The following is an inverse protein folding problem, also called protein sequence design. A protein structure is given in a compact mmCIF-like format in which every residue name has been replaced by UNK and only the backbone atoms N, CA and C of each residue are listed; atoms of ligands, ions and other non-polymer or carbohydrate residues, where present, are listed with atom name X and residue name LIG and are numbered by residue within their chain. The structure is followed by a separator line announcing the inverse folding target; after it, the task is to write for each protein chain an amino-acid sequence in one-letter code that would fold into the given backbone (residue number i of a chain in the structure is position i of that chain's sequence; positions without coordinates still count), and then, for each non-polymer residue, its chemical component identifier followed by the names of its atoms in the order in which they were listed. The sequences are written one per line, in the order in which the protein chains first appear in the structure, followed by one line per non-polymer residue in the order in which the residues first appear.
data_IF_045345843377
#
_entry.id   IF_045345843377
#
_cell.length_a   1.000
_cell.length_b   1.000
_cell.length_c   1.000
_cell.angle_alpha   90.00
_cell.angle_beta   90.00
_cell.angle_gamma   90.00
#
_symmetry.space_group_name_H-M   'P 1'
#
loop_
_entity.id
_entity.type
_entity.pdbx_description
1 polymer ?
#
# COMPACT_ATOMS: atom_id res chain seq x y z
N UNK A 1 0.72 0.46 15.44
CA UNK A 1 0.81 0.20 16.47
C UNK A 1 1.79 -1.06 15.68
N UNK A 2 1.43 -2.26 15.63
CA UNK A 2 2.02 -3.16 15.28
C UNK A 2 2.84 -3.77 14.29
N UNK A 3 3.10 -3.05 13.39
CA UNK A 3 3.63 -3.06 12.10
C UNK A 3 4.66 -1.79 11.66
N UNK A 4 3.77 0.01 12.34
CA UNK A 4 4.81 0.86 11.96
C UNK A 4 5.73 0.96 13.23
N UNK A 5 5.75 0.85 14.23
CA UNK A 5 6.28 0.83 15.09
C UNK A 5 7.14 0.60 15.63
N UNK A 6 7.51 -0.95 15.40
CA UNK A 6 9.11 -1.64 15.56
C UNK A 6 9.78 -1.28 14.32
N UNK A 7 9.40 -0.65 13.81
CA UNK A 7 10.46 -0.38 12.15
C UNK A 7 10.68 1.33 12.70
N UNK A 8 10.32 1.72 13.16
CA UNK A 8 10.81 3.60 13.97
C UNK A 8 12.22 3.35 14.41
N UNK A 9 12.98 4.31 14.45
CA UNK A 9 14.21 4.68 15.40
C UNK A 9 13.66 6.07 15.87
N UNK A 10 13.31 5.94 17.50
CA UNK A 10 12.50 7.08 18.04
C UNK A 10 13.96 7.95 19.16
N UNK A 11 13.87 9.04 20.02
CA UNK A 11 14.00 9.30 20.58
C UNK A 11 13.52 8.53 22.27
N UNK A 12 14.54 8.26 22.97
CA UNK A 12 14.24 7.88 24.16
C UNK A 12 13.35 8.64 24.93
N UNK A 13 12.02 8.05 25.52
CA UNK A 13 10.99 8.85 26.29
C UNK A 13 9.77 9.09 24.94
N UNK A 14 9.87 8.59 23.98
CA UNK A 14 8.76 8.90 22.79
C UNK A 14 7.57 7.42 23.12
N UNK A 15 6.42 8.25 23.62
CA UNK A 15 5.10 7.52 23.44
C UNK A 15 4.70 7.55 22.36
N UNK A 16 5.07 5.94 21.44
CA UNK A 16 4.02 5.74 19.97
C UNK A 16 2.80 5.76 20.42
N UNK A 17 2.36 5.17 21.26
CA UNK A 17 1.35 4.99 21.31
C UNK A 17 0.35 5.95 21.74
N UNK A 18 0.77 6.71 22.61
CA UNK A 18 0.00 8.32 22.80
C UNK A 18 -0.18 9.15 21.00
N UNK A 19 1.53 9.03 20.37
CA UNK A 19 1.19 9.50 19.46
C UNK A 19 0.07 8.91 18.39
N UNK A 20 0.16 7.60 18.32
CA UNK A 20 -0.70 7.30 17.31
C UNK A 20 -2.21 7.49 17.42
N UNK A 21 -2.64 7.18 18.86
CA UNK A 21 -3.97 7.85 19.35
C UNK A 21 -4.11 9.67 18.61
N UNK A 22 -3.16 10.07 19.17
CA UNK A 22 -3.43 11.95 18.53
C UNK A 22 -3.22 11.76 17.01
N UNK A 23 -2.44 10.45 16.36
CA UNK A 23 -2.92 10.89 14.51
C UNK A 23 -4.32 9.92 14.58
N UNK A 24 -5.32 9.75 14.86
CA UNK A 24 -6.20 9.07 14.79
C UNK A 24 -7.02 10.31 14.99
N UNK A 25 -6.84 11.25 16.26
CA UNK A 25 -7.54 11.99 16.37
C UNK A 25 -7.56 13.46 15.61
N UNK A 26 -6.27 13.66 14.99
CA UNK A 26 -6.19 14.47 13.73
C UNK A 26 -6.64 13.86 11.97
N UNK A 27 -6.95 12.76 12.23
CA UNK A 27 -7.51 12.38 10.95
C UNK A 27 -9.10 11.97 10.73
N UNK A 28 -9.54 12.04 12.26
CA UNK A 28 -10.76 12.15 12.24
C UNK A 28 -11.71 13.71 12.75
N UNK A 29 -10.68 15.11 12.52
CA UNK A 29 -11.03 16.05 12.65
C UNK A 29 -12.51 16.66 11.36
N UNK A 30 -13.15 16.59 11.84
CA UNK A 30 -14.57 17.22 10.56
C UNK A 30 -14.40 18.71 9.98
N UNK A 31 -13.14 19.29 10.45
CA UNK A 31 -13.30 20.75 10.05
C UNK A 31 -11.90 20.88 8.83
N UNK A 32 -11.48 19.59 8.83
CA UNK A 32 -10.90 19.11 7.74
C UNK A 32 -10.84 18.28 6.72
N UNK A 33 -11.12 18.68 5.39
CA UNK A 33 -12.06 17.99 4.29
C UNK A 33 -11.33 17.69 3.38
N UNK A 34 -9.87 16.77 4.30
CA UNK A 34 -8.72 16.01 3.31
C UNK A 34 -9.28 14.77 2.73
N UNK A 35 -8.88 15.26 1.25
CA UNK A 35 -9.81 14.04 0.41
C UNK A 35 -8.65 12.69 0.18
N UNK A 36 -8.96 11.81 0.45
CA UNK A 36 -8.27 10.58 0.04
C UNK A 36 -7.64 10.16 -1.26
N UNK A 37 -8.06 11.20 -2.00
CA UNK A 37 -7.52 11.00 -3.50
C UNK A 37 -6.40 11.96 -3.57
N UNK A 38 -6.53 12.99 -2.58
CA UNK A 38 -5.53 14.04 -2.67
C UNK A 38 -4.11 13.21 -2.25
N UNK A 39 -4.21 12.26 -1.10
CA UNK A 39 -3.50 11.50 -0.31
C UNK A 39 -2.72 10.37 -0.86
N UNK A 40 -3.57 10.00 -1.33
CA UNK A 40 -2.79 9.05 -2.69
C UNK A 40 -2.04 9.62 -3.88
N UNK A 41 -2.39 10.63 -4.71
CA UNK A 41 -1.71 10.95 -5.14
C UNK A 41 0.18 11.18 -5.17
N UNK A 42 1.01 10.62 -6.36
CA UNK A 42 1.87 10.81 -5.98
C UNK A 42 2.61 9.29 -5.37
N UNK A 43 1.63 8.00 -4.95
CA UNK A 43 1.77 6.94 -4.75
C UNK A 43 3.36 6.12 -5.05
N UNK A 44 3.69 6.38 -6.00
CA UNK A 44 5.13 5.60 -6.91
C UNK A 44 5.97 6.86 -5.65
N UNK A 45 5.92 7.44 -5.44
CA UNK A 45 6.94 8.32 -4.52
C UNK A 45 6.58 8.25 -3.11
N UNK A 46 5.99 7.49 -2.76
CA UNK A 46 5.35 7.84 -1.54
C UNK A 46 5.44 6.20 -0.99
N UNK A 47 5.35 5.02 -1.56
CA UNK A 47 4.94 3.82 -1.18
C UNK A 47 6.77 3.33 -0.55
N UNK A 48 7.92 3.22 -1.23
CA UNK A 48 8.84 2.57 -1.06
C UNK A 48 9.23 3.72 0.44
N UNK A 49 9.53 4.59 1.17
CA UNK A 49 9.35 4.72 2.68
C UNK A 49 8.35 4.25 3.60
N UNK A 50 7.11 4.74 3.40
CA UNK A 50 5.92 4.74 4.00
C UNK A 50 5.28 3.11 4.33
N UNK A 51 5.50 2.23 3.17
CA UNK A 51 5.06 0.95 3.35
C UNK A 51 6.69 -0.29 3.16
N UNK A 52 7.20 0.56 1.79
CA UNK A 52 7.95 -0.70 1.80
C UNK A 52 9.22 -1.57 2.68
N UNK A 53 10.02 -0.30 3.09
CA UNK A 53 10.89 -0.33 3.92
C UNK A 53 10.50 -0.74 5.33
N UNK A 54 10.07 -0.30 5.91
CA UNK A 54 8.72 -1.30 6.84
C UNK A 54 8.78 -2.65 6.52
N UNK A 55 8.13 -3.06 5.57
CA UNK A 55 8.01 -4.80 5.05
C UNK A 55 9.05 -4.97 5.17
N UNK A 56 10.44 -4.38 4.57
CA UNK A 56 11.33 -5.33 4.34
C UNK A 56 11.80 -5.44 5.96
N UNK A 57 12.03 -4.82 7.21
CA UNK A 57 12.05 -4.78 8.46
C UNK A 57 11.38 -6.27 8.73
N UNK A 58 10.44 -6.24 8.34
CA UNK A 58 9.44 -7.43 8.87
C UNK A 58 9.58 -8.64 8.27
N UNK A 59 10.28 -8.87 6.90
CA UNK A 59 10.81 -9.89 6.50
C UNK A 59 11.79 -10.32 6.97
N UNK A 60 13.10 -9.70 7.36
CA UNK A 60 13.75 -9.29 7.94
C UNK A 60 13.69 -10.57 9.45
N UNK A 61 12.91 -9.31 10.08
CA UNK A 61 12.77 -9.66 11.69
C UNK A 61 11.59 -11.13 12.13
N UNK A 62 10.78 -11.37 11.05
CA UNK A 62 9.98 -12.48 11.07
C UNK A 62 8.52 -12.13 11.78
N UNK A 63 8.68 -10.32 11.95
CA UNK A 63 7.24 -9.95 12.18
C UNK A 63 6.01 -9.99 10.98
N UNK A 64 4.77 -9.94 11.68
CA UNK A 64 3.84 -9.62 10.97
C UNK A 64 3.41 -8.55 9.83
N UNK A 65 3.25 -8.38 8.83
CA UNK A 65 3.02 -7.18 7.93
C UNK A 65 1.82 -7.61 7.04
N UNK A 66 0.80 -7.74 7.67
CA UNK A 66 -0.39 -8.41 6.55
C UNK A 66 -1.02 -7.24 6.28
N UNK A 67 -0.87 -5.91 7.29
CA UNK A 67 -1.44 -4.55 7.21
C UNK A 67 -0.91 -4.19 5.82
N UNK A 68 0.43 -3.87 5.68
CA UNK A 68 1.58 -3.23 4.65
C UNK A 68 0.77 -4.17 3.59
N UNK A 69 0.97 -5.17 3.07
CA UNK A 69 0.85 -6.31 2.08
C UNK A 69 -0.29 -5.90 1.81
N UNK A 70 -1.79 -5.77 2.38
CA UNK A 70 -2.93 -4.72 1.91
C UNK A 70 -2.86 -3.51 1.50
N UNK A 71 -1.47 -2.56 2.54
CA UNK A 71 -1.53 -1.32 1.64
C UNK A 71 -1.11 -1.22 0.53
N UNK A 72 -0.12 -2.24 0.02
CA UNK A 72 0.31 -2.29 -1.21
C UNK A 72 -0.44 -2.84 -2.21
N UNK A 73 -1.59 -3.87 -1.73
CA UNK A 73 -2.24 -4.21 -3.06
C UNK A 73 -3.48 -3.18 -2.93
N UNK A 74 -3.61 -2.38 -2.13
CA UNK A 74 -4.88 -1.42 -2.22
C UNK A 74 -3.93 -0.15 -3.29
N UNK A 75 -2.98 -0.10 -3.02
CA UNK A 75 -2.16 0.76 -4.21
C UNK A 75 -2.17 0.13 -5.58
N UNK A 76 -2.24 -1.39 -5.41
CA UNK A 76 -1.79 -1.44 -7.07
C UNK A 76 -3.54 -1.87 -7.81
N UNK A 77 -4.64 -1.78 -6.66
CA UNK A 77 -5.93 -1.86 -6.93
C UNK A 77 -6.64 -0.49 -7.61
N UNK A 78 -5.99 0.45 -7.38
CA UNK A 78 -6.30 2.13 -7.05
C UNK A 78 -5.22 2.45 -8.25
N UNK A 79 -4.47 2.18 -8.42
CA UNK A 79 -3.65 2.33 -10.27
C UNK A 79 -4.14 1.78 -11.43
N UNK A 80 -4.63 0.50 -11.09
CA UNK A 80 -5.89 0.21 -12.12
C UNK A 80 -6.66 1.20 -12.89
N UNK A 81 -7.12 2.23 -12.30
CA UNK A 81 -7.96 3.47 -12.84
C UNK A 81 -9.51 3.43 -12.69
N UNK A 82 -10.04 2.12 -11.76
CA UNK A 82 -11.33 1.86 -11.70
C UNK A 82 -11.66 1.43 -10.17
N UNK A 83 -13.20 2.27 -9.95
CA UNK A 83 -13.53 2.25 -8.92
C UNK A 83 -14.03 0.74 -8.40
N UNK A 84 -14.43 0.32 -7.15
CA UNK A 84 -15.52 -0.57 -7.55
C UNK A 84 -16.98 -0.87 -7.86
N UNK A 85 -17.20 0.61 -8.48
CA UNK A 85 -18.83 0.68 -9.11
C UNK A 85 -18.41 0.79 -10.21
N UNK A 86 -17.32 0.81 -11.29
CA UNK A 86 -17.07 0.49 -12.60
C UNK A 86 -16.49 2.67 -13.09
N UNK A 87 -16.26 2.90 -11.90
CA UNK A 87 -15.93 4.61 -12.05
C UNK A 87 -14.94 4.67 -12.53
N UNK A 88 -14.26 5.70 -13.40
CA UNK A 88 -13.39 6.18 -13.59
C UNK A 88 -12.59 6.86 -12.35
N UNK A 89 -11.23 6.20 -12.01
CA UNK A 89 -10.52 7.27 -10.88
C UNK A 89 -9.43 8.11 -11.57
N UNK A 90 -9.08 9.19 -11.29
CA UNK A 90 -8.21 10.30 -12.08
C UNK A 90 -6.91 9.49 -11.24
N UNK A 91 -5.95 8.74 -11.77
CA UNK A 91 -4.88 8.21 -11.11
C UNK A 91 -4.19 9.64 -11.52
N UNK A 92 -3.20 10.09 -10.05
CA UNK A 92 -2.05 11.42 -10.52
C UNK A 92 -1.14 10.75 -9.93
N UNK A 93 -0.04 10.36 -10.76
CA UNK A 93 1.46 9.99 -10.24
C UNK A 93 2.32 10.07 -11.35
N UNK A 94 3.79 10.67 -11.40
CA UNK A 94 4.29 10.71 -11.76
C UNK A 94 4.92 9.27 -13.14
N UNK A 95 4.47 8.11 -12.47
CA UNK A 95 4.55 7.02 -13.62
C UNK A 95 3.29 6.50 -14.00
N UNK A 96 2.65 7.14 -13.87
CA UNK A 96 1.04 7.18 -14.66
C UNK A 96 1.05 6.46 -15.94
N UNK A 97 1.99 7.06 -16.85
CA UNK A 97 2.31 5.87 -17.89
C UNK A 97 2.49 4.54 -18.16
N UNK A 98 3.45 4.72 -17.00
CA UNK A 98 3.88 2.69 -17.05
C UNK A 98 2.88 2.12 -16.58
N UNK A 99 1.89 2.36 -15.55
CA UNK A 99 0.66 1.67 -14.94
C UNK A 99 -0.34 1.74 -16.15
N UNK A 100 -0.49 2.58 -16.96
CA UNK A 100 -2.04 2.68 -18.13
C UNK A 100 -0.93 1.49 -18.78
N UNK A 101 0.63 1.21 -19.69
CA UNK A 101 0.80 0.59 -20.29
C UNK A 101 0.54 -0.47 -19.45
N UNK A 102 0.71 -1.37 -18.58
CA UNK A 102 0.85 -2.10 -17.66
C UNK A 102 -0.51 -3.21 -17.63
N UNK A 103 -1.45 -2.17 -17.55
CA UNK A 103 -3.05 -2.24 -17.41
C UNK A 103 -3.89 -2.44 -18.94
N UNK A 104 -2.93 -2.19 -20.15
CA UNK A 104 -3.52 -2.37 -20.75
C UNK A 104 -2.86 -3.64 -21.72
N UNK A 105 -2.09 -4.06 -20.52
CA UNK A 105 -0.93 -5.78 -21.19
C UNK A 105 -1.75 -6.99 -20.34
N UNK A 106 -1.80 -6.18 -18.97
CA UNK A 106 -2.16 -7.42 -17.95
C UNK A 106 -3.17 -7.33 -16.73
N UNK A 107 -3.26 -8.39 -16.15
CA UNK A 107 -4.64 -8.51 -15.10
C UNK A 107 -4.47 -9.62 -14.17
N UNK A 108 -5.07 -9.79 -12.98
CA UNK A 108 -4.72 -10.01 -12.28
C UNK A 108 -3.72 -10.32 -11.87
N UNK A 109 -3.20 -11.21 -11.57
CA UNK A 109 -1.92 -11.96 -10.96
C UNK A 109 -0.84 -11.42 -11.36
N UNK A 110 -0.59 -11.68 -13.01
CA UNK A 110 0.16 -10.75 -13.87
C UNK A 110 0.54 -9.55 -13.59
N UNK A 111 -0.93 -8.56 -13.96
CA UNK A 111 -0.65 -7.46 -13.08
C UNK A 111 -0.16 -7.01 -11.91
N UNK A 112 0.25 -8.02 -10.95
CA UNK A 112 0.79 -7.69 -10.20
C UNK A 112 2.18 -8.04 -10.03
N UNK A 113 2.39 -8.70 -10.49
CA UNK A 113 3.46 -9.48 -11.42
C UNK A 113 4.57 -8.15 -12.22
N UNK A 114 3.91 -7.72 -13.14
CA UNK A 114 4.49 -6.64 -13.85
C UNK A 114 4.31 -5.17 -12.90
N UNK A 115 3.28 -5.18 -12.14
CA UNK A 115 3.80 -3.77 -11.25
C UNK A 115 5.19 -3.98 -10.32
N UNK A 116 5.20 -5.27 -9.43
CA UNK A 116 6.14 -5.98 -8.88
C UNK A 116 7.57 -4.99 -9.45
N UNK A 117 7.48 -5.46 -11.24
CA UNK A 117 9.27 -5.44 -12.17
C UNK A 117 9.32 -4.08 -12.34
N UNK A 118 8.41 -2.96 -11.54
CA UNK A 118 9.10 -1.15 -11.29
C UNK A 118 9.86 -1.12 -10.38
N UNK A 119 11.38 -1.49 -10.62
CA UNK A 119 12.29 -1.30 -9.78
C UNK A 119 12.33 -0.05 -8.94
N UNK A 120 12.21 0.46 -9.96
CA UNK A 120 12.02 2.44 -9.58
C UNK A 120 10.96 2.44 -7.84
N UNK A 121 10.28 1.61 -7.36
CA UNK A 121 9.41 1.80 -6.74
C UNK A 121 9.92 0.27 -5.25
N UNK A 122 10.26 -0.69 -6.44
CA UNK A 122 10.00 -1.91 -5.58
C UNK A 122 11.94 -2.73 -5.14
N UNK A 123 12.70 -2.14 -6.39
CA UNK A 123 13.80 -2.21 -6.28
C UNK A 123 14.01 -3.91 -6.65
N UNK A 124 15.07 -4.43 -6.53
CA UNK A 124 15.38 -5.75 -7.24
C UNK A 124 15.11 -6.97 -5.94
N UNK A 125 14.97 -5.94 -4.64
CA UNK A 125 15.18 -7.64 -3.04
C UNK A 125 13.40 -7.63 -3.45
N UNK A 126 12.52 -7.09 -3.14
CA UNK A 126 10.96 -7.37 -2.90
C UNK A 126 10.34 -8.04 -3.92
N UNK A 127 10.41 -7.83 -5.40
CA UNK A 127 10.08 -9.16 -6.70
C UNK A 127 10.87 -10.22 -6.67
N UNK A 128 11.60 -10.41 -6.04
CA UNK A 128 12.24 -12.00 -5.75
C UNK A 128 12.03 -12.73 -4.62
N UNK A 129 11.52 -12.12 -3.48
CA UNK A 129 11.12 -12.46 -2.27
C UNK A 129 9.87 -13.00 -2.37
N UNK A 130 9.33 -14.58 -2.05
CA UNK A 130 8.16 -15.17 -2.17
C UNK A 130 7.29 -15.47 -1.49
N UNK A 131 7.48 -14.49 -0.22
CA UNK A 131 6.66 -14.58 0.47
C UNK A 131 6.05 -12.59 0.35
N UNK A 132 6.45 -12.22 -0.02
CA UNK A 132 6.13 -10.77 -0.38
C UNK A 132 5.18 -11.12 -1.77
N UNK A 133 5.70 -11.32 -2.54
CA UNK A 133 4.89 -11.70 -3.94
C UNK A 133 3.69 -12.19 -3.28
N UNK A 134 3.58 -13.80 -2.97
CA UNK A 134 2.25 -13.71 -2.28
C UNK A 134 1.57 -13.43 -1.65
N UNK A 135 1.99 -12.39 -0.60
CA UNK A 135 1.03 -11.94 -0.01
C UNK A 135 0.61 -10.91 -0.90
N UNK A 136 1.02 -10.14 -1.44
CA UNK A 136 0.83 -8.95 -1.83
C UNK A 136 -0.67 -9.48 -3.11
N UNK A 137 0.36 -10.22 -3.91
CA UNK A 137 -0.87 -10.76 -4.93
C UNK A 137 -2.32 -11.44 -4.20
N UNK A 138 -2.19 -11.97 -3.28
CA UNK A 138 -3.22 -12.34 -2.65
C UNK A 138 -4.43 -11.73 -1.76
N UNK A 139 -3.53 -10.65 -1.38
CA UNK A 139 -4.40 -9.64 -0.64
C UNK A 139 -5.11 -8.52 -2.17
N UNK A 140 -4.56 -8.54 -3.07
CA UNK A 140 -4.74 -7.97 -4.27
C UNK A 140 -5.69 -8.91 -4.85
N UNK A 141 -6.12 -10.27 -4.77
CA UNK A 141 -6.73 -10.86 -5.28
C UNK A 141 -8.53 -10.88 -4.61
N UNK A 142 -8.15 -10.77 -3.51
CA UNK A 142 -8.99 -10.67 -2.20
C UNK A 142 -9.66 -9.22 -2.13
N UNK A 143 -9.03 -8.19 -2.49
CA UNK A 143 -9.52 -6.76 -2.75
C UNK A 143 -10.49 -6.34 -4.15
N UNK A 144 -10.07 -7.54 -5.58
CA UNK A 144 -10.76 -7.17 -6.32
C UNK A 144 -12.39 -8.46 -6.36
N UNK A 145 -12.10 -9.46 -5.45
CA UNK A 145 -13.35 -10.76 -5.50
C UNK A 145 -14.10 -10.26 -3.96
N UNK A 146 -13.94 -9.06 -3.63
CA UNK A 146 -14.49 -8.58 -1.95
C UNK A 146 -14.86 -7.35 -1.58
N UNK A 147 -13.96 -6.56 -2.28
CA UNK A 147 -14.03 -4.76 -1.46
C UNK A 147 -12.72 -4.68 -0.74
N UNK A 148 -12.28 -3.53 -0.86
CA UNK A 148 -11.47 -2.81 0.63
C UNK A 148 -12.23 -2.72 1.77
N UNK A 149 -13.70 -2.82 1.77
CA UNK A 149 -14.25 -2.23 3.01
C UNK A 149 -14.02 -3.68 3.84
N UNK A 150 -14.46 -4.98 2.96
CA UNK A 150 -14.16 -6.35 3.66
C UNK A 150 -12.98 -7.03 3.51
N UNK A 151 -12.00 -6.89 3.04
CA UNK A 151 -10.90 -6.92 3.28
C UNK A 151 -10.18 -6.23 4.74
N UNK A 152 -10.11 -4.76 4.51
CA UNK A 152 -9.57 -4.14 6.17
C UNK A 152 -10.75 -4.75 7.27
N UNK A 153 -11.71 -5.27 7.10
CA UNK A 153 -12.64 -5.94 8.09
C UNK A 153 -12.31 -7.14 8.77
N UNK A 154 -11.57 -7.69 7.28
CA UNK A 154 -10.92 -8.91 7.88
C UNK A 154 -9.72 -8.98 8.40
N UNK A 155 -9.29 -8.02 8.60
CA UNK A 155 -7.68 -8.04 9.30
C UNK A 155 -7.71 -7.40 10.69
#
# INVERSE_FOLDING_TARGET
MQEQAPTLSMPEGTDLNAYATLLIERFSNPSLRHRTWQIAMDGSQKLPQRLLDPVRLHLQNGGSWRHLALGVAGWMRYTQGVDEQGNAIDVVDPMLAEFQKINAQYQGADRVKALLGLSGIFADDLPQNADFVGAVTAAYQQLCERGARECVAAL
#
